data_IF_931866583426
#
_entry.id   IF_931866583426
#
_cell.length_a   1.000
_cell.length_b   1.000
_cell.length_c   1.000
_cell.angle_alpha   90.00
_cell.angle_beta   90.00
_cell.angle_gamma   90.00
#
_symmetry.space_group_name_H-M   'P 1'
#
loop_
_entity.id
_entity.type
_entity.pdbx_description
1 polymer ?
#
# COMPACT_ATOMS: atom_id res chain seq x y z
N UNK A 1 2.27 -38.94 9.44
CA UNK A 1 3.03 -37.40 9.35
C UNK A 1 1.33 -36.71 9.37
N UNK A 2 2.01 -35.60 10.36
CA UNK A 2 0.78 -34.68 10.96
C UNK A 2 0.96 -33.94 10.17
N UNK A 3 0.03 -33.03 9.49
CA UNK A 3 0.13 -32.47 8.52
C UNK A 3 0.11 -30.77 9.15
N UNK A 4 0.78 -30.03 9.31
CA UNK A 4 0.41 -29.05 9.95
C UNK A 4 -0.23 -27.78 9.21
N UNK A 5 -1.47 -27.59 9.31
CA UNK A 5 -2.19 -26.52 8.72
C UNK A 5 -1.92 -25.04 9.37
N UNK A 6 -1.19 -24.38 8.25
CA UNK A 6 -1.04 -22.70 8.80
C UNK A 6 -2.07 -22.33 9.37
N UNK A 7 -2.14 -21.40 10.62
CA UNK A 7 -3.32 -20.38 10.97
C UNK A 7 -3.18 -19.36 9.79
N UNK A 8 -4.47 -19.32 9.49
CA UNK A 8 -4.90 -18.38 8.71
C UNK A 8 -5.00 -16.79 8.99
N UNK A 9 -4.26 -16.19 8.77
CA UNK A 9 -4.67 -15.22 9.72
C UNK A 9 -4.81 -13.81 8.50
N UNK A 10 -6.45 -13.33 8.89
CA UNK A 10 -6.79 -12.13 7.99
C UNK A 10 -5.82 -11.51 7.97
N UNK A 11 -5.69 -10.80 6.66
CA UNK A 11 -4.75 -9.58 6.31
C UNK A 11 -5.40 -8.74 6.90
N UNK A 12 -4.30 -7.62 7.51
CA UNK A 12 -4.94 -6.87 8.38
C UNK A 12 -5.95 -5.45 7.18
N UNK A 13 -7.08 -5.39 7.33
CA UNK A 13 -7.74 -4.33 6.65
C UNK A 13 -6.74 -2.55 7.19
N UNK A 14 -7.25 -1.77 6.42
CA UNK A 14 -6.72 -0.79 6.44
C UNK A 14 -7.79 0.47 7.31
N UNK A 15 -7.36 0.65 8.49
CA UNK A 15 -8.46 1.81 9.53
C UNK A 15 -9.21 2.43 8.32
N UNK A 16 -10.00 3.31 8.44
CA UNK A 16 -10.81 4.24 7.58
C UNK A 16 -10.27 5.64 7.91
N UNK A 17 -9.53 5.83 8.72
CA UNK A 17 -8.79 7.12 9.17
C UNK A 17 -7.52 7.00 7.63
N UNK A 18 -6.63 5.93 7.65
CA UNK A 18 -5.89 5.37 6.47
C UNK A 18 -6.17 5.55 5.15
N UNK A 19 -7.57 4.85 4.96
CA UNK A 19 -8.41 5.28 3.74
C UNK A 19 -8.79 7.15 3.70
N UNK A 20 -8.90 7.76 4.18
CA UNK A 20 -9.31 8.76 4.21
C UNK A 20 -7.68 9.50 4.08
N UNK A 21 -6.62 9.43 4.45
CA UNK A 21 -5.68 9.83 4.43
C UNK A 21 -4.71 9.74 2.96
N UNK A 22 -4.96 8.25 2.79
CA UNK A 22 -4.62 8.03 1.20
C UNK A 22 -5.73 9.09 0.31
N UNK A 23 -6.43 8.99 0.52
CA UNK A 23 -7.50 9.54 -0.55
C UNK A 23 -6.76 10.91 -0.78
N UNK A 24 -6.22 11.81 0.42
CA UNK A 24 -5.81 13.13 0.49
C UNK A 24 -4.52 13.03 -0.49
N UNK A 25 -3.33 12.09 -0.08
CA UNK A 25 -2.50 11.84 -0.91
C UNK A 25 -2.83 12.15 -2.35
N UNK A 26 -3.64 11.21 -2.77
CA UNK A 26 -4.09 10.98 -3.85
C UNK A 26 -5.05 11.86 -4.77
N UNK A 27 -5.53 12.37 -4.28
CA UNK A 27 -6.37 13.82 -4.66
C UNK A 27 -5.21 15.24 -4.82
N UNK A 28 -3.68 15.48 -3.94
CA UNK A 28 -3.30 16.31 -4.17
C UNK A 28 -1.99 15.86 -4.72
N UNK A 29 -1.59 15.26 -5.81
CA UNK A 29 -0.33 14.57 -6.52
C UNK A 29 0.88 15.23 -6.33
N UNK A 30 0.52 17.12 -6.87
CA UNK A 30 1.51 18.23 -6.99
C UNK A 30 2.26 18.10 -5.75
N UNK A 31 1.52 18.37 -4.90
CA UNK A 31 2.30 18.10 -3.10
C UNK A 31 2.50 17.35 -2.34
N UNK A 32 2.37 15.97 -3.23
CA UNK A 32 3.57 14.67 -2.54
C UNK A 32 4.33 14.18 -4.19
N UNK A 33 4.81 15.16 -5.19
CA UNK A 33 5.60 14.73 -5.95
C UNK A 33 6.98 14.58 -5.70
N UNK A 34 7.48 15.35 -4.50
CA UNK A 34 8.74 14.59 -3.63
C UNK A 34 8.63 13.64 -2.70
N UNK A 35 7.36 12.90 -2.49
CA UNK A 35 7.32 11.77 -1.85
C UNK A 35 6.82 10.32 -2.43
N UNK A 36 7.39 10.14 -2.95
CA UNK A 36 6.86 8.65 -4.45
C UNK A 36 6.49 7.82 -3.34
N UNK A 37 7.21 7.62 -2.26
CA UNK A 37 7.04 6.60 -1.39
C UNK A 37 5.52 6.66 -0.42
N UNK A 38 5.01 7.91 -0.29
CA UNK A 38 3.91 8.12 0.34
C UNK A 38 3.02 7.97 -0.08
N UNK A 39 3.11 8.31 -1.67
CA UNK A 39 1.79 7.91 -2.88
C UNK A 39 1.79 6.30 -2.73
N UNK A 40 3.02 5.72 -3.13
CA UNK A 40 3.04 3.85 -3.24
C UNK A 40 2.27 3.89 -1.96
N UNK A 41 2.34 4.23 -0.73
CA UNK A 41 1.52 3.45 0.30
C UNK A 41 0.08 3.90 -0.05
N UNK A 42 -0.10 5.27 -0.28
CA UNK A 42 -1.57 5.62 -0.30
C UNK A 42 -2.65 4.54 -1.39
N UNK A 43 -1.59 4.63 -2.40
CA UNK A 43 -2.25 3.65 -3.52
C UNK A 43 -2.42 2.02 -2.96
N UNK A 44 -1.36 1.54 -2.20
CA UNK A 44 -1.97 0.42 -1.16
C UNK A 44 -2.71 0.29 -0.45
N UNK A 45 -2.92 1.14 -0.06
CA UNK A 45 -3.94 1.13 1.47
C UNK A 45 -5.55 1.50 0.89
N UNK A 46 -5.69 2.13 -0.55
CA UNK A 46 -6.87 1.55 -1.58
C UNK A 46 -7.09 1.07 -2.34
N UNK A 47 -6.21 -0.07 -2.66
CA UNK A 47 -6.00 -1.21 -2.94
C UNK A 47 -7.03 -2.41 -2.17
N UNK A 48 -5.88 -1.95 -1.02
CA UNK A 48 -6.44 -3.02 0.36
C UNK A 48 -7.84 -2.58 0.70
N UNK A 49 -7.83 -1.31 0.68
CA UNK A 49 -9.99 -1.40 1.22
C UNK A 49 -10.70 -1.79 0.25
N UNK A 50 -10.15 -1.98 -1.00
CA UNK A 50 -11.07 -2.44 -1.89
C UNK A 50 -11.12 -3.91 -2.36
N UNK A 51 -10.28 -4.79 -1.34
CA UNK A 51 -10.18 -6.07 -1.11
C UNK A 51 -9.70 -6.74 -2.05
N UNK A 52 -8.60 -5.85 -3.38
CA UNK A 52 -7.91 -6.51 -3.85
C UNK A 52 -6.16 -6.65 -2.82
N UNK A 53 -6.01 -7.92 -3.55
CA UNK A 53 -4.56 -8.34 -2.94
C UNK A 53 -3.30 -7.89 -3.41
N UNK A 54 -2.48 -7.09 -2.42
CA UNK A 54 -1.43 -6.30 -3.04
C UNK A 54 -0.25 -7.34 -2.88
N UNK A 55 0.25 -7.54 -3.66
CA UNK A 55 1.96 -8.03 -3.84
C UNK A 55 2.68 -7.49 -3.50
N UNK A 56 3.58 -7.49 -2.49
CA UNK A 56 4.16 -7.07 -1.74
C UNK A 56 5.88 -6.88 -1.96
N UNK A 57 6.08 -8.44 -2.45
CA UNK A 57 6.76 -8.53 -3.49
C UNK A 57 7.16 -7.54 -4.59
N UNK A 58 6.36 -8.06 -5.23
CA UNK A 58 6.39 -6.72 -6.78
C UNK A 58 6.28 -5.44 -6.08
N UNK A 59 5.59 -5.00 -5.12
CA UNK A 59 5.84 -3.50 -4.84
C UNK A 59 7.49 -2.97 -4.00
N UNK A 60 7.83 -3.70 -3.46
CA UNK A 60 9.16 -3.44 -3.05
C UNK A 60 9.97 -3.56 -4.37
N UNK A 61 9.71 -4.75 -5.37
CA UNK A 61 10.58 -4.31 -6.76
C UNK A 61 10.30 -3.13 -7.52
N UNK A 62 9.37 -2.28 -7.33
CA UNK A 62 8.73 -1.29 -8.17
C UNK A 62 9.92 -0.25 -7.85
N UNK A 63 10.60 0.04 -8.83
CA UNK A 63 11.57 1.51 -8.71
C UNK A 63 10.78 2.80 -8.23
N UNK A 64 11.36 3.51 -7.17
CA UNK A 64 10.55 4.19 -6.52
C UNK A 64 11.59 5.18 -7.41
N UNK A 65 10.59 6.38 -8.40
CA UNK A 65 11.19 7.78 -9.04
C UNK A 65 11.98 8.24 -8.09
N UNK A 66 13.00 7.99 -7.40
CA UNK A 66 14.13 9.09 -6.50
C UNK A 66 14.43 10.55 -7.62
N UNK A 67 14.01 11.26 -7.69
CA UNK A 67 14.71 12.36 -8.22
C UNK A 67 16.17 12.69 -7.53
N UNK A 68 17.12 11.90 -8.14
CA UNK A 68 18.73 12.15 -7.98
C UNK A 68 18.98 13.63 -7.83
N UNK A 69 18.85 13.96 -6.39
CA UNK A 69 19.76 15.51 -6.57
C UNK A 69 20.98 15.29 -6.17
#
# INVERSE_FOLDING_TARGET
MQHFIPPRIPAAEPSAQFCADARQVVANPEQYADRPLLRRLAWMTLMSERGLIVDQDRLARMPVEIADV
#
